data_IF_476365000218
#
_entry.id   IF_476365000218
#
_cell.length_a   1.000
_cell.length_b   1.000
_cell.length_c   1.000
_cell.angle_alpha   90.00
_cell.angle_beta   90.00
_cell.angle_gamma   90.00
#
_symmetry.space_group_name_H-M   'P 1'
#
loop_
_entity.id
_entity.type
_entity.pdbx_description
1 polymer ?
#
# COMPACT_ATOMS: atom_id res chain seq x y z
N UNK A 1 -43.59 92.01 26.04
CA UNK A 1 -44.46 90.22 24.96
C UNK A 1 -43.22 89.70 24.31
N UNK A 2 -42.41 88.74 24.55
CA UNK A 2 -41.28 88.69 23.70
C UNK A 2 -41.43 87.08 23.45
N UNK A 3 -41.52 86.94 22.07
CA UNK A 3 -41.42 85.19 22.18
C UNK A 3 -40.03 84.89 21.82
N UNK A 4 -39.97 83.64 22.31
CA UNK A 4 -38.67 82.94 22.26
C UNK A 4 -38.55 81.63 20.79
N UNK A 5 -37.90 81.72 19.81
CA UNK A 5 -37.68 80.73 18.62
C UNK A 5 -36.58 79.86 19.25
N UNK A 6 -37.14 78.55 18.99
CA UNK A 6 -36.76 77.60 19.47
C UNK A 6 -36.18 76.70 17.66
N UNK A 7 -34.80 76.74 18.04
CA UNK A 7 -33.96 76.29 16.89
C UNK A 7 -33.65 74.73 17.20
N UNK A 8 -34.30 73.91 16.08
CA UNK A 8 -34.01 72.61 16.45
C UNK A 8 -32.50 71.94 15.67
N UNK A 9 -31.29 71.85 16.08
CA UNK A 9 -30.40 70.97 15.59
C UNK A 9 -30.26 69.70 15.20
N UNK A 10 -30.61 69.14 14.13
CA UNK A 10 -30.92 67.84 13.35
C UNK A 10 -29.15 67.62 13.06
N UNK A 11 -28.92 66.48 13.95
CA UNK A 11 -27.24 65.79 13.70
C UNK A 11 -27.95 64.30 12.62
N UNK A 12 -27.02 64.92 11.48
CA UNK A 12 -26.91 63.81 10.58
C UNK A 12 -25.82 62.74 10.83
N UNK A 13 -26.13 61.32 11.39
CA UNK A 13 -25.30 60.31 11.96
C UNK A 13 -25.10 59.85 10.22
N UNK A 14 -23.75 60.33 9.43
CA UNK A 14 -23.33 59.40 8.90
C UNK A 14 -22.74 58.27 9.28
N UNK A 15 -23.54 57.33 9.11
CA UNK A 15 -22.79 55.41 9.26
C UNK A 15 -21.83 55.24 8.01
N UNK A 16 -20.11 55.21 8.39
CA UNK A 16 -19.61 54.81 7.50
C UNK A 16 -19.62 53.10 7.18
N UNK A 17 -20.43 52.62 6.10
CA UNK A 17 -20.35 51.14 5.72
C UNK A 17 -19.23 50.99 5.40
N UNK A 18 -18.29 50.64 6.04
CA UNK A 18 -16.97 49.45 6.29
C UNK A 18 -17.28 48.59 4.93
N UNK A 19 -16.86 49.14 3.98
CA UNK A 19 -17.01 47.49 2.58
C UNK A 19 -15.76 46.81 3.10
N UNK A 20 -15.58 45.84 3.51
CA UNK A 20 -14.33 45.01 3.87
C UNK A 20 -14.33 44.36 2.00
N UNK A 21 -13.45 45.22 1.53
CA UNK A 21 -12.84 44.42 0.06
C UNK A 21 -11.97 43.57 0.60
N UNK A 22 -13.13 41.78 0.19
CA UNK A 22 -12.59 40.61 -0.02
C UNK A 22 -11.33 40.46 -0.88
N UNK A 23 -9.66 40.75 -0.18
CA UNK A 23 -8.68 40.53 -0.95
C UNK A 23 -8.90 39.38 -1.43
N UNK A 24 -8.47 39.12 -2.89
CA UNK A 24 -9.03 37.66 -3.24
C UNK A 24 -7.54 37.14 -3.20
N UNK A 25 -8.10 36.28 -2.89
CA UNK A 25 -7.10 35.05 -2.18
C UNK A 25 -6.11 34.71 -3.34
N UNK A 26 -5.06 35.26 -3.35
CA UNK A 26 -3.88 34.64 -4.56
C UNK A 26 -4.01 33.18 -4.69
N UNK A 27 -4.15 32.15 -5.98
CA UNK A 27 -3.87 31.14 -5.59
C UNK A 27 -3.07 30.59 -5.46
N UNK A 28 -2.56 29.79 -5.16
CA UNK A 28 -1.33 29.30 -4.71
C UNK A 28 -1.01 28.56 -5.26
N UNK A 29 0.36 28.58 -5.63
CA UNK A 29 0.96 27.77 -6.54
C UNK A 29 1.01 26.09 -6.47
N UNK A 30 0.01 25.49 -7.51
CA UNK A 30 -0.18 24.13 -7.24
C UNK A 30 1.26 23.54 -6.72
N UNK A 31 0.95 22.48 -5.99
CA UNK A 31 2.23 20.89 -5.84
C UNK A 31 2.39 20.26 -6.88
N UNK A 32 2.95 20.05 -7.17
CA UNK A 32 3.37 19.07 -8.42
C UNK A 32 3.99 17.61 -7.67
N UNK A 33 3.14 16.46 -8.35
CA UNK A 33 3.31 15.14 -7.53
C UNK A 33 3.54 14.47 -8.91
N UNK A 34 4.53 13.01 -8.60
CA UNK A 34 4.66 12.10 -9.25
C UNK A 34 4.05 10.71 -9.13
N UNK A 35 3.32 10.24 -10.05
CA UNK A 35 2.76 8.87 -9.56
C UNK A 35 3.05 7.68 -10.47
N UNK A 36 3.97 7.29 -10.30
CA UNK A 36 4.00 5.26 -10.98
C UNK A 36 3.29 4.52 -10.80
N UNK A 37 2.13 3.97 -12.09
CA UNK A 37 1.52 3.03 -11.94
C UNK A 37 1.43 1.70 -13.08
N UNK A 38 1.25 0.91 -12.91
CA UNK A 38 1.19 -0.77 -13.71
C UNK A 38 0.08 -0.87 -14.17
N UNK A 39 -0.88 0.01 -14.76
CA UNK A 39 -2.03 -0.50 -15.78
C UNK A 39 -1.52 -1.44 -17.07
N UNK A 40 -0.88 -1.56 -17.51
CA UNK A 40 -1.48 -2.30 -18.44
C UNK A 40 0.12 -3.63 -18.60
N UNK A 41 1.10 -3.59 -17.75
CA UNK A 41 2.33 -4.56 -17.44
C UNK A 41 1.87 -6.03 -16.73
N UNK A 42 2.75 -7.17 -16.33
CA UNK A 42 2.95 -7.74 -15.39
C UNK A 42 1.57 -7.97 -14.11
N UNK A 43 1.88 -6.43 -13.31
CA UNK A 43 1.48 -6.50 -12.09
C UNK A 43 -0.09 -5.70 -12.07
N UNK A 44 -0.45 -5.64 -13.21
CA UNK A 44 -1.64 -4.59 -13.93
C UNK A 44 -3.26 -5.30 -12.85
N UNK A 45 -3.21 -6.03 -12.40
CA UNK A 45 -4.21 -7.27 -11.28
C UNK A 45 -4.38 -6.36 -10.30
N UNK A 46 -3.18 -5.98 -9.62
CA UNK A 46 -3.03 -5.07 -8.13
C UNK A 46 -2.60 -3.67 -8.44
N UNK A 47 -2.05 -3.65 -9.62
CA UNK A 47 -1.45 -2.16 -9.68
C UNK A 47 -2.97 -1.07 -10.21
N UNK A 48 -3.40 -2.00 -11.01
CA UNK A 48 -5.03 -0.69 -11.28
C UNK A 48 -6.05 -0.54 -9.97
N UNK A 49 -6.30 -1.15 -8.95
CA UNK A 49 -6.95 -0.75 -7.51
C UNK A 49 -5.82 -0.09 -7.33
N UNK A 50 -5.06 -0.43 -7.39
CA UNK A 50 -3.83 0.82 -5.92
C UNK A 50 -4.01 2.46 -6.82
N UNK A 51 -3.44 2.18 -8.06
CA UNK A 51 -3.46 3.25 -8.66
C UNK A 51 -4.73 4.59 -9.05
N UNK A 52 -5.97 3.41 -8.97
CA UNK A 52 -7.05 4.27 -9.12
C UNK A 52 -7.59 5.28 -7.19
N UNK A 53 -7.03 3.78 -6.60
CA UNK A 53 -7.23 4.42 -4.93
C UNK A 53 -5.74 5.94 -4.85
N UNK A 54 -5.12 5.73 -5.43
CA UNK A 54 -4.17 7.58 -5.04
C UNK A 54 -4.59 8.15 -5.95
N UNK A 55 -5.27 8.04 -7.68
CA UNK A 55 -6.29 8.86 -8.33
C UNK A 55 -7.55 9.45 -7.74
N UNK A 56 -8.11 8.99 -7.26
CA UNK A 56 -9.50 9.33 -6.47
C UNK A 56 -8.86 9.94 -5.65
N UNK A 57 -8.14 9.88 -4.26
CA UNK A 57 -7.31 10.33 -3.46
C UNK A 57 -7.09 11.90 -3.01
N UNK A 58 -6.15 12.15 -4.79
CA UNK A 58 -5.98 13.48 -4.77
C UNK A 58 -7.58 13.85 -5.78
N UNK A 59 -8.00 13.73 -6.29
CA UNK A 59 -8.90 14.44 -6.87
C UNK A 59 -10.10 14.72 -5.55
N UNK A 60 -10.11 13.48 -4.53
CA UNK A 60 -11.10 14.34 -3.33
C UNK A 60 -10.09 15.40 -2.24
N UNK A 61 -8.71 15.33 -2.30
CA UNK A 61 -7.88 16.36 -1.65
C UNK A 61 -8.20 17.55 -2.30
N UNK A 62 -8.22 18.02 -3.66
CA UNK A 62 -8.48 19.03 -4.78
C UNK A 62 -9.69 19.59 -4.62
N UNK A 63 -10.70 18.49 -4.37
CA UNK A 63 -12.23 18.91 -4.38
C UNK A 63 -12.55 19.54 -2.89
N UNK A 64 -11.91 19.07 -1.81
CA UNK A 64 -12.12 19.52 -0.62
C UNK A 64 -10.81 20.81 -0.17
N UNK A 65 -10.31 21.77 -1.08
CA UNK A 65 -9.48 22.75 -1.13
C UNK A 65 -8.31 22.61 -1.10
N UNK A 66 -7.80 20.93 -1.38
CA UNK A 66 -6.35 21.27 -1.87
C UNK A 66 -5.55 20.39 -0.57
N UNK A 67 -3.89 21.20 -0.74
CA UNK A 67 -3.32 21.11 0.75
C UNK A 67 -3.27 22.09 0.64
N UNK A 68 -3.38 22.72 2.16
CA UNK A 68 -3.35 24.19 2.42
C UNK A 68 -3.38 25.13 1.64
N UNK A 69 -4.93 25.00 1.03
CA UNK A 69 -5.69 25.84 -0.15
C UNK A 69 -4.53 25.68 -1.00
N UNK A 70 -3.04 25.04 -1.81
CA UNK A 70 -2.61 24.69 -3.01
C UNK A 70 -3.59 23.07 -3.56
N UNK A 71 -3.58 23.29 -4.69
CA UNK A 71 -3.98 22.31 -5.60
C UNK A 71 -2.70 21.68 -5.84
N UNK A 72 -3.10 20.02 -5.57
CA UNK A 72 -2.08 19.20 -6.15
C UNK A 72 -2.02 18.74 -7.80
N UNK A 73 -0.96 19.08 -8.45
CA UNK A 73 -0.89 18.06 -9.59
C UNK A 73 -0.55 16.82 -9.47
N UNK A 74 -1.21 15.84 -9.45
CA UNK A 74 -0.73 14.50 -9.40
C UNK A 74 -0.67 13.90 -11.19
N UNK A 75 1.00 14.13 -11.67
CA UNK A 75 1.25 13.41 -12.65
C UNK A 75 1.15 11.80 -12.92
N UNK A 76 0.13 10.94 -13.54
CA UNK A 76 -0.26 9.80 -13.64
C UNK A 76 0.72 9.15 -14.61
N UNK A 77 1.57 7.83 -14.09
CA UNK A 77 1.85 7.84 -15.36
C UNK A 77 2.18 6.02 -15.26
N UNK A 78 1.52 5.31 -16.59
CA UNK A 78 1.26 4.03 -17.04
C UNK A 78 2.68 3.82 -17.31
N UNK A 79 3.91 2.96 -16.52
CA UNK A 79 4.79 2.60 -17.39
C UNK A 79 5.10 0.86 -17.39
N UNK A 80 3.88 0.40 -17.60
CA UNK A 80 4.10 -0.94 -18.11
C UNK A 80 4.77 -1.87 -17.39
N UNK A 81 5.02 -1.40 -15.87
CA UNK A 81 6.17 -2.45 -14.60
C UNK A 81 7.77 -2.78 -15.59
N UNK A 82 7.75 -1.27 -16.26
CA UNK A 82 9.36 -1.13 -17.13
C UNK A 82 10.23 -0.25 -16.73
N UNK A 83 11.72 -1.27 -15.93
CA UNK A 83 12.43 0.35 -15.17
C UNK A 83 12.71 1.09 -16.40
N UNK A 84 13.39 1.01 -17.26
CA UNK A 84 13.85 2.12 -18.25
C UNK A 84 12.28 3.27 -18.40
N UNK A 85 11.24 2.85 -18.10
CA UNK A 85 10.07 3.86 -18.43
C UNK A 85 10.02 4.62 -17.50
N UNK A 86 10.56 3.93 -16.17
CA UNK A 86 10.13 4.50 -14.42
C UNK A 86 11.45 5.35 -14.74
N UNK A 87 12.63 5.00 -14.51
CA UNK A 87 13.77 6.14 -14.69
C UNK A 87 13.33 7.36 -15.63
N UNK A 88 12.72 7.51 -16.98
CA UNK A 88 12.80 8.22 -18.34
C UNK A 88 12.04 8.97 -17.48
N UNK A 89 10.82 8.70 -16.95
CA UNK A 89 9.87 9.28 -16.60
C UNK A 89 10.16 9.89 -15.24
N UNK A 90 10.91 9.65 -14.14
CA UNK A 90 11.35 10.24 -13.30
C UNK A 90 12.31 11.39 -13.33
N UNK A 91 13.21 10.74 -14.42
CA UNK A 91 14.06 12.50 -15.00
C UNK A 91 13.30 13.38 -15.65
N UNK A 92 12.10 13.65 -15.91
CA UNK A 92 11.22 14.59 -16.39
C UNK A 92 10.96 15.31 -15.44
N UNK A 93 10.14 14.48 -14.14
CA UNK A 93 10.46 14.75 -13.10
C UNK A 93 10.79 15.48 -12.45
N UNK A 94 12.09 14.88 -12.13
CA UNK A 94 13.07 15.77 -11.05
C UNK A 94 13.69 16.93 -11.73
N UNK A 95 13.80 17.34 -13.41
CA UNK A 95 14.29 18.06 -14.25
C UNK A 95 12.95 19.07 -14.43
N UNK A 96 12.23 18.60 -14.97
CA UNK A 96 11.29 19.77 -15.51
C UNK A 96 10.01 19.73 -15.07
N UNK A 97 9.32 19.40 -14.81
CA UNK A 97 8.37 19.62 -13.70
C UNK A 97 8.55 19.97 -11.97
N UNK A 98 10.21 19.27 -11.61
CA UNK A 98 10.02 19.78 -10.05
C UNK A 98 9.39 19.27 -9.23
N UNK A 99 8.63 18.03 -9.09
CA UNK A 99 7.74 17.48 -8.37
C UNK A 99 8.23 17.52 -6.93
N UNK A 100 7.42 17.47 -5.90
CA UNK A 100 8.10 18.06 -4.53
C UNK A 100 8.15 15.93 -3.75
N UNK A 101 7.45 15.19 -4.24
CA UNK A 101 7.47 14.00 -3.99
C UNK A 101 6.97 13.01 -4.95
N UNK A 102 7.22 12.00 -4.74
CA UNK A 102 6.71 10.44 -5.78
C UNK A 102 5.51 9.34 -5.03
N UNK A 103 4.88 8.72 -5.55
CA UNK A 103 3.91 7.38 -5.06
C UNK A 103 4.91 6.55 -6.55
N UNK A 104 5.77 5.37 -5.62
CA UNK A 104 6.06 4.68 -6.12
C UNK A 104 5.16 3.38 -7.04
N UNK A 105 5.51 2.38 -7.81
CA UNK A 105 4.99 1.19 -7.61
C UNK A 105 5.69 0.04 -7.61
N UNK A 106 6.59 -0.49 -8.48
CA UNK A 106 7.53 -2.03 -8.08
C UNK A 106 8.90 -1.64 -7.45
N UNK A 107 9.64 -3.15 -7.32
CA UNK A 107 10.46 -2.91 -6.50
C UNK A 107 11.62 -3.04 -7.43
N UNK A 108 12.03 -3.20 -8.65
CA UNK A 108 12.72 -3.24 -9.51
C UNK A 108 13.05 -1.71 -10.25
N UNK A 109 12.04 -1.18 -10.42
CA UNK A 109 12.10 0.35 -10.33
C UNK A 109 12.17 1.38 -9.32
N UNK A 110 12.00 0.85 -8.10
CA UNK A 110 12.06 1.61 -6.87
C UNK A 110 13.79 1.26 -6.74
N UNK A 111 14.40 0.32 -6.37
CA UNK A 111 15.45 -0.06 -6.44
C UNK A 111 16.61 0.74 -7.03
N UNK A 112 15.89 0.79 -8.46
CA UNK A 112 16.81 1.72 -9.63
C UNK A 112 16.86 3.01 -9.24
N UNK A 113 15.62 3.86 -8.64
CA UNK A 113 15.14 4.92 -8.64
C UNK A 113 16.01 5.11 -7.21
N UNK A 114 16.04 4.38 -6.44
CA UNK A 114 16.94 4.52 -4.91
C UNK A 114 18.03 6.16 -5.30
N UNK A 115 18.89 6.08 -5.71
CA UNK A 115 20.07 6.92 -5.80
C UNK A 115 19.76 8.02 -6.67
N UNK A 116 19.18 7.85 -7.73
CA UNK A 116 18.50 9.30 -8.25
C UNK A 116 17.46 10.33 -7.34
N UNK A 117 16.67 9.63 -6.40
CA UNK A 117 15.76 9.95 -5.24
C UNK A 117 16.46 10.82 -4.24
N UNK A 118 17.88 10.09 -3.59
CA UNK A 118 19.00 10.31 -2.79
C UNK A 118 19.43 11.71 -3.13
N UNK A 119 19.91 11.90 -4.42
CA UNK A 119 20.46 13.05 -4.98
C UNK A 119 19.56 14.31 -4.94
N UNK A 120 18.32 13.98 -6.21
CA UNK A 120 17.80 15.06 -6.02
C UNK A 120 16.51 15.49 -4.82
N UNK A 121 16.56 15.25 -3.48
CA UNK A 121 16.16 14.70 -2.68
C UNK A 121 14.65 14.63 -2.28
N UNK A 122 14.11 13.86 -3.79
CA UNK A 122 12.87 12.93 -3.85
C UNK A 122 11.97 12.73 -2.94
N UNK A 123 11.10 12.78 -1.82
CA UNK A 123 10.67 11.59 -1.35
C UNK A 123 10.01 10.27 -2.46
N UNK A 124 9.61 9.05 -1.88
CA UNK A 124 8.84 8.35 -2.58
C UNK A 124 8.03 7.54 -1.43
N UNK A 125 7.01 7.67 -1.76
CA UNK A 125 6.15 6.14 -0.78
C UNK A 125 5.83 5.22 -2.09
N UNK A 126 6.72 4.05 -1.95
CA UNK A 126 6.64 3.26 -2.59
C UNK A 126 5.44 2.08 -2.50
N UNK A 127 5.00 1.47 -3.64
CA UNK A 127 4.07 0.47 -3.61
C UNK A 127 4.99 -1.07 -3.06
N UNK A 128 6.21 -0.62 -3.33
CA UNK A 128 7.19 -1.97 -2.94
C UNK A 128 7.29 -1.89 -1.64
N UNK A 129 7.17 -2.99 -0.74
CA UNK A 129 7.29 -3.31 0.40
C UNK A 129 8.80 -3.84 0.71
N UNK A 130 9.77 -4.15 0.03
CA UNK A 130 10.92 -4.22 -0.14
C UNK A 130 11.77 -4.35 1.03
N UNK A 131 12.38 -4.91 2.03
CA UNK A 131 13.06 -4.64 3.44
C UNK A 131 14.40 -3.68 3.01
N UNK A 132 15.14 -4.21 1.73
CA UNK A 132 16.12 -3.39 1.18
C UNK A 132 15.95 -1.53 1.12
N UNK A 133 14.97 -1.57 0.92
CA UNK A 133 14.44 0.14 0.99
C UNK A 133 13.59 0.67 1.93
N UNK A 134 14.17 0.18 3.11
CA UNK A 134 13.53 0.33 4.72
C UNK A 134 14.69 0.78 5.27
N UNK A 135 16.13 0.82 5.18
CA UNK A 135 17.27 0.88 5.64
C UNK A 135 17.76 2.75 4.94
N UNK A 136 17.60 3.93 5.91
CA UNK A 136 17.83 5.09 5.10
C UNK A 136 19.05 5.16 5.31
N UNK A 137 20.05 4.65 6.18
CA UNK A 137 21.75 4.97 6.31
C UNK A 137 22.19 3.74 6.20
N UNK A 138 21.88 2.64 5.49
CA UNK A 138 23.07 1.67 5.05
C UNK A 138 23.46 0.31 6.46
N UNK A 139 23.11 1.15 8.01
CA UNK A 139 23.73 0.60 8.78
C UNK A 139 23.09 -0.75 8.94
N UNK A 140 22.37 -1.41 7.97
CA UNK A 140 21.84 -2.61 8.61
C UNK A 140 22.67 -3.80 7.96
N UNK A 141 23.55 -3.12 6.98
CA UNK A 141 24.41 -3.74 6.40
C UNK A 141 24.28 -4.92 5.44
N UNK A 142 22.83 -4.64 4.82
CA UNK A 142 21.73 -5.64 4.10
C UNK A 142 21.78 -4.79 2.23
N UNK A 143 21.54 -3.88 2.48
CA UNK A 143 21.07 -3.39 1.26
C UNK A 143 21.89 -1.49 1.26
N UNK A 144 21.80 -0.89 0.19
CA UNK A 144 22.26 0.39 -0.46
C UNK A 144 21.16 0.73 0.91
N UNK A 145 21.47 2.55 1.06
CA UNK A 145 21.17 3.63 1.48
C UNK A 145 19.51 3.80 0.57
N UNK A 146 18.47 3.54 1.67
CA UNK A 146 17.33 4.38 0.77
C UNK A 146 16.82 5.67 1.36
N UNK A 147 18.05 6.67 2.07
CA UNK A 147 16.99 7.59 2.38
C UNK A 147 15.95 8.37 2.09
N UNK A 148 15.15 8.31 0.73
CA UNK A 148 13.75 9.28 0.78
C UNK A 148 12.92 8.10 0.16
N UNK A 149 12.76 6.81 0.54
CA UNK A 149 11.97 5.40 0.28
C UNK A 149 11.33 5.42 1.74
N UNK A 150 9.90 5.80 1.54
CA UNK A 150 8.72 5.54 2.48
C UNK A 150 7.63 4.03 1.88
N UNK A 151 7.48 3.41 2.94
CA UNK A 151 6.20 2.57 2.55
C UNK A 151 5.53 2.50 3.86
N UNK A 152 4.05 2.41 4.36
CA UNK A 152 3.28 1.91 5.12
C UNK A 152 3.07 0.48 5.33
N UNK A 153 2.74 -0.15 6.26
CA UNK A 153 3.03 -1.40 6.52
C UNK A 153 4.25 -2.09 6.82
N UNK A 154 4.04 -3.50 7.02
CA UNK A 154 5.08 -3.88 7.23
C UNK A 154 5.94 -4.62 6.03
N UNK A 155 7.32 -4.47 5.66
CA UNK A 155 7.68 -4.98 4.50
C UNK A 155 7.54 -6.66 4.30
N UNK A 156 7.93 -6.94 3.28
CA UNK A 156 7.43 -8.30 2.54
C UNK A 156 8.56 -9.20 3.45
N UNK A 157 9.80 -8.69 3.97
CA UNK A 157 10.55 -9.77 5.05
C UNK A 157 10.00 -10.44 6.05
N UNK A 158 9.06 -8.90 6.80
CA UNK A 158 8.35 -8.90 8.00
C UNK A 158 7.34 -9.77 7.77
N UNK A 159 6.51 -9.66 6.68
CA UNK A 159 5.34 -10.09 6.29
C UNK A 159 5.58 -11.94 6.16
N UNK A 160 6.86 -12.35 5.60
CA UNK A 160 7.05 -13.85 5.61
C UNK A 160 7.18 -13.80 6.91
N UNK A 161 8.00 -13.62 7.56
CA UNK A 161 8.82 -13.79 8.99
C UNK A 161 7.33 -13.93 9.86
N UNK A 162 6.18 -13.36 9.73
CA UNK A 162 5.01 -12.96 10.34
C UNK A 162 4.20 -14.18 10.21
N UNK A 163 4.39 -14.65 8.72
CA UNK A 163 3.49 -16.17 8.03
C UNK A 163 4.09 -17.25 8.71
N UNK A 164 5.69 -17.19 8.81
CA UNK A 164 6.00 -18.66 9.13
C UNK A 164 6.28 -18.55 10.70
N UNK A 165 6.21 -17.78 11.25
CA UNK A 165 5.58 -17.94 12.98
C UNK A 165 4.07 -18.29 12.91
N UNK A 166 3.08 -17.76 12.32
CA UNK A 166 2.16 -18.44 12.31
C UNK A 166 1.76 -19.86 12.00
N UNK A 167 2.56 -20.32 10.83
CA UNK A 167 2.88 -21.76 10.09
C UNK A 167 3.34 -22.80 11.28
N UNK A 168 4.58 -22.20 11.88
CA UNK A 168 4.80 -23.28 13.21
C UNK A 168 3.44 -23.62 14.49
N UNK A 169 2.94 -22.11 14.46
CA UNK A 169 2.01 -22.18 15.66
C UNK A 169 0.92 -23.68 15.11
N UNK A 170 0.70 -22.90 13.50
CA UNK A 170 -0.79 -24.41 13.08
C UNK A 170 -0.01 -25.35 13.03
N UNK A 171 0.85 -25.35 12.90
CA UNK A 171 1.87 -26.91 12.35
C UNK A 171 1.15 -27.54 14.23
N UNK A 172 2.07 -27.31 15.56
CA UNK A 172 1.35 -27.71 16.58
C UNK A 172 0.22 -27.57 16.45
N UNK A 173 -0.79 -26.85 16.77
CA UNK A 173 -1.91 -26.58 16.64
C UNK A 173 -2.95 -28.16 16.45
N UNK A 174 -2.18 -28.33 14.92
CA UNK A 174 -3.43 -29.17 13.96
C UNK A 174 -2.18 -30.80 15.17
N UNK A 175 -1.05 -30.59 15.71
CA UNK A 175 -0.70 -32.20 16.34
C UNK A 175 -0.11 -33.14 15.77
N UNK A 176 0.52 -31.89 14.71
CA UNK A 176 1.86 -32.34 13.65
C UNK A 176 2.83 -32.81 14.47
N UNK A 177 3.46 -33.55 14.11
CA UNK A 177 4.79 -34.23 14.29
C UNK A 177 6.12 -33.54 13.09
N UNK A 178 7.14 -33.66 13.86
CA UNK A 178 8.52 -33.81 12.75
C UNK A 178 8.46 -31.92 12.18
N UNK A 179 9.48 -31.91 11.37
CA UNK A 179 9.71 -30.84 10.68
C UNK A 179 8.51 -30.25 9.46
N UNK A 180 7.91 -29.35 9.89
CA UNK A 180 7.01 -28.59 8.86
C UNK A 180 7.91 -28.07 7.47
N UNK A 181 7.77 -28.75 6.40
CA UNK A 181 8.50 -28.22 4.46
C UNK A 181 7.81 -27.09 4.43
N UNK A 182 8.54 -26.46 3.65
CA UNK A 182 8.29 -24.78 3.65
C UNK A 182 9.13 -24.71 2.26
N UNK A 183 8.20 -24.17 1.18
CA UNK A 183 8.97 -23.80 -0.08
C UNK A 183 8.70 -22.50 -0.23
N UNK A 184 9.49 -21.65 -1.24
CA UNK A 184 8.91 -20.40 -1.88
C UNK A 184 9.02 -20.76 -3.54
N UNK A 185 7.98 -20.03 -3.62
CA UNK A 185 7.29 -20.15 -5.19
C UNK A 185 7.24 -18.63 -5.56
N UNK A 186 7.83 -18.50 -6.89
CA UNK A 186 7.17 -16.95 -7.31
C UNK A 186 8.84 -16.99 -8.47
N UNK A 187 8.43 -16.20 -9.30
CA UNK A 187 9.20 -15.42 -10.71
C UNK A 187 10.28 -15.39 -10.16
N UNK A 188 11.70 -15.60 -10.76
CA UNK A 188 12.94 -14.97 -10.99
C UNK A 188 13.28 -13.20 -11.15
N UNK A 189 12.44 -12.59 -10.38
CA UNK A 189 12.44 -11.08 -10.56
C UNK A 189 12.65 -10.47 -8.78
N UNK A 190 13.35 -9.55 -8.75
CA UNK A 190 13.45 -8.70 -7.12
C UNK A 190 12.08 -8.64 -6.91
N UNK A 191 11.09 -8.29 -7.08
CA UNK A 191 9.60 -8.26 -6.50
C UNK A 191 9.48 -9.50 -5.57
N UNK A 192 8.99 -10.52 -6.24
CA UNK A 192 9.16 -12.32 -5.51
C UNK A 192 10.08 -12.30 -5.22
N UNK A 193 11.47 -12.24 -5.12
CA UNK A 193 12.75 -12.73 -4.47
C UNK A 193 12.60 -11.89 -3.13
N UNK A 194 12.69 -10.47 -3.04
CA UNK A 194 12.58 -9.51 -1.78
C UNK A 194 12.67 -10.49 -0.39
N UNK A 195 11.47 -11.38 -0.02
CA UNK A 195 11.36 -11.65 1.24
C UNK A 195 12.12 -13.06 1.45
N UNK A 196 12.72 -13.92 0.02
CA UNK A 196 13.25 -14.68 -0.08
C UNK A 196 14.38 -15.37 1.25
N UNK A 197 15.28 -14.74 1.40
CA UNK A 197 16.33 -15.01 2.09
C UNK A 197 15.97 -14.71 3.86
N UNK A 198 15.06 -13.47 3.87
CA UNK A 198 14.28 -13.60 5.28
C UNK A 198 13.53 -14.43 5.72
N UNK A 199 12.86 -14.72 4.58
CA UNK A 199 12.15 -16.00 4.57
C UNK A 199 12.92 -17.47 4.76
N UNK A 200 13.88 -17.78 4.32
CA UNK A 200 14.73 -18.78 4.98
C UNK A 200 15.11 -18.87 5.96
N UNK A 201 16.01 -17.74 5.96
CA UNK A 201 16.24 -17.41 7.96
C UNK A 201 15.67 -17.59 8.77
N UNK A 202 14.13 -17.31 8.94
CA UNK A 202 13.33 -17.36 9.77
C UNK A 202 12.63 -19.02 9.61
N UNK A 203 12.55 -19.42 8.63
CA UNK A 203 12.06 -20.80 8.72
C UNK A 203 13.35 -21.70 8.96
N UNK A 204 14.41 -21.46 9.16
CA UNK A 204 15.19 -22.36 9.47
C UNK A 204 15.26 -22.22 11.05
N UNK A 205 15.29 -20.72 11.89
CA UNK A 205 15.17 -20.65 12.93
C UNK A 205 14.27 -21.27 13.62
N UNK A 206 13.12 -21.43 13.20
CA UNK A 206 11.61 -21.66 13.49
C UNK A 206 11.48 -23.45 13.03
N UNK A 207 12.73 -24.05 12.81
CA UNK A 207 12.99 -25.32 12.64
C UNK A 207 12.09 -26.17 11.23
N UNK A 208 11.84 -25.64 10.35
CA UNK A 208 10.90 -25.70 8.96
C UNK A 208 12.57 -26.54 8.55
N UNK A 209 11.92 -27.50 7.22
CA UNK A 209 12.96 -28.19 6.30
C UNK A 209 12.90 -27.32 4.87
N UNK A 210 13.44 -26.73 4.50
CA UNK A 210 13.59 -25.59 3.22
C UNK A 210 13.96 -26.95 1.54
N UNK A 211 12.81 -26.38 1.27
CA UNK A 211 12.88 -27.20 0.42
C UNK A 211 13.52 -25.96 -1.21
N UNK A 212 13.41 -27.08 -2.23
CA UNK A 212 13.76 -26.24 -3.38
C UNK A 212 12.98 -24.89 -4.31
N UNK A 213 13.07 -24.05 -4.24
CA UNK A 213 12.37 -23.36 -4.84
C UNK A 213 11.90 -23.39 -6.13
N UNK A 214 10.26 -23.46 -6.27
CA UNK A 214 10.12 -23.48 -7.35
C UNK A 214 9.47 -22.49 -8.23
N UNK A 215 10.27 -21.79 -9.37
CA UNK A 215 9.83 -20.55 -10.37
C UNK A 215 8.52 -20.75 -10.99
N UNK A 216 7.69 -19.51 -11.07
CA UNK A 216 6.45 -19.94 -12.15
C UNK A 216 6.63 -17.91 -12.88
N UNK A 217 6.36 -17.88 -14.17
CA UNK A 217 5.91 -16.40 -14.46
C UNK A 217 5.10 -15.84 -13.23
N UNK A 218 5.72 -14.18 -13.57
CA UNK A 218 4.72 -13.23 -13.39
C UNK A 218 3.39 -13.03 -14.26
N UNK A 219 3.09 -13.13 -14.91
CA UNK A 219 1.69 -13.27 -15.77
C UNK A 219 0.98 -14.82 -15.97
N UNK A 220 -0.63 -14.54 -15.88
CA UNK A 220 -0.89 -16.01 -15.80
C UNK A 220 -0.41 -16.93 -16.70
N UNK A 221 -0.74 -18.11 -16.48
CA UNK A 221 -0.17 -18.87 -17.64
C UNK A 221 -0.46 -20.53 -17.23
N UNK A 222 -0.35 -21.74 -17.94
CA UNK A 222 -0.17 -23.12 -17.08
C UNK A 222 1.00 -23.34 -16.37
N UNK A 223 0.38 -23.95 -14.99
CA UNK A 223 1.61 -24.02 -14.45
C UNK A 223 1.35 -25.39 -13.57
N UNK A 224 1.00 -26.44 -14.29
CA UNK A 224 0.76 -27.83 -14.10
C UNK A 224 1.87 -28.29 -13.53
N UNK A 225 3.01 -28.41 -14.15
CA UNK A 225 4.30 -28.53 -13.67
C UNK A 225 4.89 -28.39 -12.72
N UNK A 226 4.59 -27.18 -12.09
CA UNK A 226 4.97 -26.48 -10.93
C UNK A 226 4.31 -26.83 -10.01
N UNK A 227 2.77 -27.17 -9.98
CA UNK A 227 2.17 -28.04 -9.27
C UNK A 227 2.34 -29.39 -8.80
N UNK A 228 3.20 -29.93 -9.98
CA UNK A 228 2.82 -31.79 -10.00
C UNK A 228 4.67 -31.54 -9.16
N UNK A 229 4.71 -30.67 -9.25
CA UNK A 229 6.23 -30.78 -8.86
C UNK A 229 6.40 -29.90 -7.42
N UNK A 230 5.64 -29.48 -6.96
CA UNK A 230 4.64 -28.76 -5.63
C UNK A 230 4.58 -30.25 -4.87
N UNK A 231 3.97 -30.76 -5.32
CA UNK A 231 2.92 -32.29 -4.96
C UNK A 231 3.86 -33.24 -4.49
N UNK A 232 5.09 -33.49 -5.07
CA UNK A 232 6.11 -34.09 -4.98
C UNK A 232 7.03 -34.02 -4.55
N UNK A 233 7.23 -32.98 -3.84
CA UNK A 233 7.80 -31.88 -2.79
C UNK A 233 7.53 -32.65 -1.33
N UNK A 234 6.37 -33.17 -1.25
CA UNK A 234 5.82 -33.00 -0.16
C UNK A 234 5.64 -31.75 1.01
N UNK A 235 5.82 -30.73 0.35
CA UNK A 235 5.65 -29.00 1.04
C UNK A 235 4.46 -29.36 2.15
N UNK A 236 4.66 -28.55 3.35
CA UNK A 236 3.35 -28.22 3.76
C UNK A 236 2.67 -26.48 3.94
N UNK A 237 3.65 -25.68 3.64
CA UNK A 237 3.44 -24.20 3.35
C UNK A 237 4.30 -24.14 2.35
N UNK A 238 3.63 -23.25 1.36
CA UNK A 238 4.21 -22.50 0.04
C UNK A 238 3.94 -21.30 0.50
N UNK A 239 4.72 -20.35 -0.05
CA UNK A 239 4.72 -19.08 -0.28
C UNK A 239 4.64 -18.62 -1.98
N UNK A 240 3.48 -18.08 -2.04
CA UNK A 240 3.25 -17.39 -3.43
C UNK A 240 3.75 -16.05 -3.19
N UNK A 241 4.93 -16.15 -4.02
CA UNK A 241 5.74 -14.55 -3.82
C UNK A 241 5.10 -13.16 -5.03
N UNK A 242 4.33 -13.51 -6.13
CA UNK A 242 3.74 -13.26 -7.41
C UNK A 242 2.52 -12.32 -6.86
N UNK A 243 2.18 -11.51 -7.73
CA UNK A 243 0.89 -11.12 -7.75
C UNK A 243 -0.37 -11.77 -7.74
N UNK A 244 -1.70 -11.37 -7.44
CA UNK A 244 -2.91 -12.68 -7.31
C UNK A 244 -2.85 -12.78 -8.78
N UNK A 245 -2.87 -12.09 -10.28
CA UNK A 245 -3.26 -12.61 -11.63
C UNK A 245 -2.30 -13.85 -11.82
N UNK A 246 -0.94 -14.02 -11.39
CA UNK A 246 -0.31 -15.21 -11.52
C UNK A 246 -0.91 -16.41 -10.77
N UNK A 247 -1.24 -15.95 -9.30
CA UNK A 247 -1.32 -16.87 -8.60
C UNK A 247 -2.51 -17.20 -8.67
N UNK A 248 -3.26 -16.81 -9.28
CA UNK A 248 -5.29 -17.72 -9.73
C UNK A 248 -4.92 -18.87 -10.73
N UNK A 249 -3.68 -18.86 -11.46
CA UNK A 249 -3.24 -19.95 -12.34
C UNK A 249 -2.97 -20.84 -11.44
N UNK A 250 -1.87 -20.59 -10.47
CA UNK A 250 -1.18 -21.89 -9.59
C UNK A 250 -1.73 -22.52 -8.82
N UNK A 251 -2.78 -21.83 -7.98
CA UNK A 251 -4.16 -21.92 -7.65
C UNK A 251 -4.78 -22.89 -7.97
N UNK A 252 -5.42 -22.89 -8.99
CA UNK A 252 -6.23 -23.83 -10.21
C UNK A 252 -5.57 -25.16 -10.30
N UNK A 253 -4.71 -24.77 -10.93
CA UNK A 253 -3.63 -25.85 -11.32
C UNK A 253 -3.22 -26.55 -10.39
N UNK A 254 -2.80 -26.16 -9.28
CA UNK A 254 -2.50 -26.69 -8.25
C UNK A 254 -4.02 -27.83 -7.51
N UNK A 255 -5.23 -27.19 -7.45
CA UNK A 255 -6.05 -28.01 -6.59
C UNK A 255 -6.75 -29.04 -7.98
N UNK A 256 -6.36 -28.65 -9.18
CA UNK A 256 -6.69 -29.88 -10.75
C UNK A 256 -5.77 -31.30 -9.98
N UNK A 257 -4.56 -30.68 -9.72
CA UNK A 257 -3.04 -31.94 -9.59
C UNK A 257 -3.91 -32.44 -8.03
N UNK A 258 -4.74 -32.02 -7.02
CA UNK A 258 -4.89 -32.49 -6.02
C UNK A 258 -3.88 -32.38 -4.69
N UNK A 259 -3.32 -30.85 -5.17
CA UNK A 259 -2.29 -30.93 -4.11
C UNK A 259 -2.73 -30.37 -2.87
N UNK A 260 -2.26 -30.72 -1.36
CA UNK A 260 -2.61 -30.19 -0.34
C UNK A 260 -1.51 -29.98 0.56
N UNK A 261 -0.98 -28.65 0.60
CA UNK A 261 -0.30 -27.61 0.50
C UNK A 261 -1.23 -26.40 1.46
N UNK A 262 -0.83 -25.84 2.45
CA UNK A 262 -1.41 -24.61 3.20
C UNK A 262 -0.24 -23.59 2.16
N UNK A 263 -1.30 -22.57 1.25
CA UNK A 263 -1.26 -21.41 0.69
C UNK A 263 -0.22 -20.12 1.54
N UNK A 264 0.24 -19.95 1.59
CA UNK A 264 0.71 -17.99 1.93
C UNK A 264 0.97 -17.50 1.18
N UNK A 265 0.06 -16.34 0.84
CA UNK A 265 0.30 -15.33 -0.28
C UNK A 265 1.06 -14.18 0.43
N UNK A 266 1.73 -13.56 -0.79
CA UNK A 266 2.35 -12.25 -0.36
C UNK A 266 1.26 -11.46 0.10
N UNK A 267 1.29 -9.65 0.96
CA UNK A 267 0.93 -8.64 0.84
C UNK A 267 -0.09 -8.45 -0.98
N UNK A 268 0.45 -8.64 -2.03
CA UNK A 268 -0.07 -8.84 -3.15
C UNK A 268 -0.51 -9.77 -3.92
N UNK A 269 -0.58 -10.58 -3.21
CA UNK A 269 -0.85 -12.33 -4.20
C UNK A 269 -1.86 -12.51 -3.47
N UNK A 270 -3.24 -12.15 -2.87
CA UNK A 270 -4.36 -12.08 -3.08
C UNK A 270 -5.39 -10.98 -2.44
N UNK A 271 -6.56 -10.81 -3.01
CA UNK A 271 -7.19 -9.89 -2.86
C UNK A 271 -8.81 -10.52 -2.90
N UNK A 272 -10.20 -9.80 -2.93
CA UNK A 272 -11.03 -10.28 -3.43
C UNK A 272 -11.94 -10.67 -5.23
N UNK A 273 -10.95 -10.11 -6.05
CA UNK A 273 -10.83 -10.24 -7.29
C UNK A 273 -10.53 -11.40 -7.37
N UNK A 274 -9.30 -11.57 -7.01
CA UNK A 274 -8.49 -13.09 -7.01
C UNK A 274 -9.25 -14.17 -6.70
N UNK A 275 -9.93 -13.87 -5.41
CA UNK A 275 -10.86 -14.95 -4.83
C UNK A 275 -12.27 -15.58 -5.77
N UNK A 276 -12.85 -14.42 -5.99
CA UNK A 276 -13.65 -14.85 -7.14
C UNK A 276 -13.45 -15.26 -8.13
N UNK A 277 -11.97 -15.03 -8.90
CA UNK A 277 -11.50 -15.35 -10.19
C UNK A 277 -11.31 -17.19 -9.97
N UNK A 278 -10.69 -17.32 -8.68
CA UNK A 278 -9.97 -18.78 -8.46
C UNK A 278 -11.02 -19.55 -7.94
N UNK A 279 -12.13 -18.82 -7.42
CA UNK A 279 -13.14 -19.93 -7.02
C UNK A 279 -12.54 -20.73 -5.37
N UNK A 280 -13.01 -22.01 -5.55
CA UNK A 280 -12.27 -22.78 -4.43
C UNK A 280 -11.04 -22.71 -4.31
N UNK A 281 -10.49 -22.82 -5.23
CA UNK A 281 -9.19 -22.87 -5.29
C UNK A 281 -8.41 -21.92 -4.15
N UNK A 282 -8.74 -20.76 -4.02
CA UNK A 282 -8.84 -19.39 -2.81
C UNK A 282 -9.27 -20.18 -1.79
N UNK A 283 -9.90 -20.97 -1.67
CA UNK A 283 -10.01 -21.06 -0.13
C UNK A 283 -8.95 -21.62 0.67
N UNK A 284 -9.04 -21.30 2.12
CA UNK A 284 -7.71 -21.44 2.84
C UNK A 284 -6.56 -20.75 2.62
N UNK A 285 -6.61 -19.98 1.56
CA UNK A 285 -5.15 -18.97 1.62
C UNK A 285 -4.89 -18.55 2.45
N UNK A 286 -3.91 -17.92 2.82
CA UNK A 286 -3.07 -17.49 4.18
C UNK A 286 -2.39 -15.98 3.94
N UNK A 287 -2.77 -14.98 4.13
CA UNK A 287 -1.99 -14.13 3.48
C UNK A 287 -1.75 -12.61 4.53
N UNK A 288 -0.85 -11.34 4.41
CA UNK A 288 -1.50 -10.34 5.28
C UNK A 288 -1.84 -9.47 4.67
N UNK A 289 -2.58 -8.76 5.55
CA UNK A 289 -2.71 -7.43 5.11
C UNK A 289 -2.05 -6.19 5.04
N UNK A 290 -2.11 -5.10 4.77
CA UNK A 290 -1.45 -3.63 4.85
C UNK A 290 -2.58 -2.56 5.41
N UNK A 291 -3.82 -3.20 4.82
CA UNK A 291 -4.73 -2.08 5.59
C UNK A 291 -5.56 -3.06 6.80
N UNK A 292 -6.05 -1.64 7.46
CA UNK A 292 -6.73 -2.87 8.77
C UNK A 292 -7.80 -3.55 8.96
N UNK A 293 -8.33 -3.22 7.36
CA UNK A 293 -10.00 -3.67 7.21
C UNK A 293 -10.05 -4.00 5.65
N UNK A 294 -10.99 -4.98 4.90
CA UNK A 294 -11.40 -4.58 3.70
C UNK A 294 -12.63 -3.64 3.66
N UNK A 295 -13.17 -3.40 2.26
CA UNK A 295 -14.36 -2.53 1.96
C UNK A 295 -15.60 -2.99 2.52
N UNK A 296 -16.02 -1.78 2.67
CA UNK A 296 -17.29 -2.14 3.46
C UNK A 296 -17.27 -2.48 4.58
N UNK A 297 -16.11 -3.24 6.10
CA UNK A 297 -16.33 -2.38 7.29
C UNK A 297 -16.48 -1.56 7.98
N UNK A 298 -16.45 -2.05 9.38
CA UNK A 298 -17.43 -1.17 10.48
C UNK A 298 -15.99 0.10 10.88
N UNK A 299 -14.85 -0.31 10.44
CA UNK A 299 -13.90 1.17 10.85
C UNK A 299 -13.83 2.67 10.75
N UNK A 300 -14.02 3.23 11.79
CA UNK A 300 -14.73 4.70 11.33
C UNK A 300 -13.62 5.42 10.07
N UNK A 301 -12.75 4.88 9.69
CA UNK A 301 -12.22 5.89 8.24
C UNK A 301 -12.80 5.09 7.44
N UNK A 302 -13.50 4.08 6.86
CA UNK A 302 -14.29 3.77 6.16
C UNK A 302 -14.63 4.69 5.55
N UNK A 303 -15.91 5.23 5.91
CA UNK A 303 -16.62 6.72 5.93
C UNK A 303 -15.82 7.43 4.64
N UNK A 304 -14.18 7.94 4.98
CA UNK A 304 -13.74 8.84 4.56
C UNK A 304 -13.32 8.05 2.88
N UNK A 305 -12.79 6.40 3.01
CA UNK A 305 -12.92 5.69 1.85
C UNK A 305 -13.86 5.47 0.56
N UNK A 306 -14.63 5.73 1.14
CA UNK A 306 -16.23 5.49 0.63
C UNK A 306 -16.56 7.09 -0.34
N UNK A 307 -16.50 7.89 0.63
CA UNK A 307 -16.55 9.20 -0.16
C UNK A 307 -15.38 9.39 -0.87
N UNK A 308 -14.09 9.32 -1.25
CA UNK A 308 -12.91 8.92 -1.75
C UNK A 308 -13.07 8.41 -2.90
N UNK A 309 -13.83 7.14 -3.06
CA UNK A 309 -14.67 6.52 -3.78
C UNK A 309 -15.80 6.71 -5.12
N UNK A 310 -15.92 8.11 -4.80
CA UNK A 310 -17.15 8.98 -5.40
C UNK A 310 -16.62 9.50 -6.17
N UNK A 311 -14.95 10.12 -6.79
CA UNK A 311 -14.75 10.26 -7.45
C UNK A 311 -14.65 9.33 -8.56
N UNK A 312 -14.48 8.38 -8.98
CA UNK A 312 -14.98 7.74 -10.15
C UNK A 312 -15.22 6.96 -10.20
N UNK A 313 -16.55 6.80 -9.14
CA UNK A 313 -17.90 6.21 -8.93
C UNK A 313 -18.54 6.78 -8.30
N UNK A 314 -19.24 7.76 -8.52
CA UNK A 314 -20.23 8.96 -8.25
C UNK A 314 -21.78 7.88 -7.31
N UNK A 315 -22.18 6.89 -7.85
CA UNK A 315 -22.82 5.80 -7.58
C UNK A 315 -22.52 5.18 -6.29
N UNK A 316 -21.69 5.52 -6.00
CA UNK A 316 -21.07 4.60 -5.12
C UNK A 316 -21.23 3.13 -5.23
N UNK A 317 -21.59 2.38 -5.82
CA UNK A 317 -22.05 0.74 -6.02
C UNK A 317 -21.03 -0.40 -6.42
N UNK A 318 -19.80 0.07 -6.68
CA UNK A 318 -18.34 -0.47 -7.04
C UNK A 318 -18.09 -1.01 -5.68
N UNK A 319 -17.38 -2.23 -5.56
CA UNK A 319 -16.70 -2.42 -4.60
C UNK A 319 -15.00 -2.71 -4.73
N UNK A 320 -14.70 -1.81 -3.83
CA UNK A 320 -12.86 -1.74 -4.11
C UNK A 320 -12.63 -2.69 -3.39
N UNK A 321 -11.58 -3.70 -4.07
CA UNK A 321 -10.48 -4.33 -3.36
C UNK A 321 -9.97 -3.96 -2.15
N UNK A 322 -8.79 -4.83 -1.35
CA UNK A 322 -7.98 -4.18 -0.20
C UNK A 322 -6.96 -3.36 -0.96
N UNK A 323 -6.41 -3.24 -2.49
CA UNK A 323 -5.58 -3.00 -3.08
C UNK A 323 -6.02 -1.23 -3.53
N UNK A 324 -7.76 -0.82 -3.62
CA UNK A 324 -7.79 -0.19 -3.23
C UNK A 324 -7.36 0.97 -2.40
N UNK A 325 -7.80 0.64 -1.45
CA UNK A 325 -8.07 0.76 0.29
C UNK A 325 -6.14 1.13 0.54
N UNK A 326 -5.05 0.23 0.01
CA UNK A 326 -4.29 1.08 -0.05
C UNK A 326 -3.61 1.77 -0.93
N UNK A 327 -3.83 2.16 -1.77
CA UNK A 327 -3.70 3.13 -2.80
C UNK A 327 -4.13 4.68 -1.93
N UNK A 328 -5.06 4.45 -1.33
CA UNK A 328 -6.16 5.30 -0.21
C UNK A 328 -5.18 5.72 0.51
N UNK A 329 -4.50 4.70 1.52
CA UNK A 329 -3.51 5.49 2.30
C UNK A 329 -2.52 5.77 1.86
N UNK A 330 -1.82 5.12 1.36
CA UNK A 330 -0.71 6.06 0.53
C UNK A 330 -0.36 6.92 0.11
N UNK A 331 -1.56 7.38 -0.64
CA UNK A 331 -1.90 8.90 -0.93
C UNK A 331 -2.33 9.97 0.13
N UNK A 332 -2.65 9.21 1.40
CA UNK A 332 -2.95 10.43 2.75
C UNK A 332 -2.18 10.19 3.34
N UNK A 333 -0.79 9.30 3.51
CA UNK A 333 0.51 9.65 4.44
C UNK A 333 1.59 10.66 3.47
N UNK A 334 0.96 10.60 2.24
CA UNK A 334 1.64 11.50 1.48
C UNK A 334 1.44 12.58 1.85
N UNK A 335 -0.05 12.93 1.35
CA UNK A 335 -0.31 14.19 1.77
C UNK A 335 0.18 14.73 3.13
N UNK A 336 -0.03 14.32 4.07
CA UNK A 336 0.06 14.58 5.22
C UNK A 336 1.28 15.16 5.52
N UNK A 337 2.34 14.23 4.86
CA UNK A 337 3.84 14.85 5.13
C UNK A 337 4.06 16.08 4.55
N UNK A 338 3.11 16.29 2.82
CA UNK A 338 3.34 17.75 2.15
C UNK A 338 3.33 18.61 2.54
N UNK A 339 1.51 18.44 4.01
CA UNK A 339 0.74 19.57 4.40
C UNK A 339 1.77 20.07 5.32
N UNK A 340 2.81 19.47 6.16
CA UNK A 340 3.46 19.91 7.29
C UNK A 340 4.28 20.77 6.45
N UNK A 341 4.98 20.05 4.97
CA UNK A 341 6.04 20.77 4.31
C UNK A 341 5.53 22.19 4.07
N UNK A 342 4.95 22.11 3.72
CA UNK A 342 3.91 23.30 3.22
C UNK A 342 3.95 24.56 4.27
N UNK A 343 3.30 23.74 5.66
CA UNK A 343 3.19 24.41 6.63
C UNK A 343 4.70 25.34 7.22
N UNK A 344 5.91 24.18 6.65
CA UNK A 344 7.41 24.78 7.54
C UNK A 344 8.38 25.00 6.42
N UNK A 345 8.53 25.59 5.60
CA UNK A 345 9.13 26.23 4.58
C UNK A 345 8.92 26.11 2.95
N UNK A 346 7.88 24.91 2.78
CA UNK A 346 7.57 24.81 1.88
C UNK A 346 7.34 23.22 1.44
N UNK A 347 6.54 23.23 0.28
CA UNK A 347 6.63 21.44 -0.09
C UNK A 347 7.55 21.52 -0.86
N UNK A 348 8.87 21.61 -0.31
CA UNK A 348 10.25 20.46 -0.82
C UNK A 348 10.41 19.18 -0.07
N UNK A 349 11.31 18.78 -1.46
CA UNK A 349 11.47 16.94 -0.82
C UNK A 349 12.23 16.86 -0.09
N UNK A 350 13.24 17.97 0.99
CA UNK A 350 13.64 17.53 1.64
C UNK A 350 12.47 18.55 3.08
N UNK A 351 11.84 19.07 2.93
CA UNK A 351 10.74 19.18 3.93
C UNK A 351 9.64 18.06 4.08
N UNK A 352 9.26 17.29 2.96
CA UNK A 352 8.08 16.49 2.41
C UNK A 352 8.89 15.33 3.63
N UNK A 353 10.29 14.85 3.02
CA UNK A 353 10.93 14.17 4.17
C UNK A 353 10.93 14.03 5.36
N UNK A 354 10.90 15.49 6.32
CA UNK A 354 10.95 16.05 7.26
C UNK A 354 9.57 15.71 8.18
N UNK A 355 7.91 15.57 7.07
CA UNK A 355 6.89 15.35 7.33
C UNK A 355 7.13 13.91 7.93
N UNK A 356 7.07 13.41 7.34
CA UNK A 356 7.21 11.81 7.58
C UNK A 356 8.22 11.50 8.87
N UNK A 357 8.75 12.29 9.38
CA UNK A 357 9.29 12.10 10.98
C UNK A 357 8.72 12.59 12.03
N UNK A 358 7.37 13.52 12.09
CA UNK A 358 6.60 14.61 12.48
C UNK A 358 6.00 13.32 13.31
N UNK A 359 5.58 12.04 13.41
CA UNK A 359 4.39 11.54 14.07
C UNK A 359 5.07 10.10 14.60
N UNK A 360 4.37 9.84 15.66
CA UNK A 360 4.65 8.08 16.19
C UNK A 360 3.42 7.63 16.26
N UNK A 361 3.01 6.18 15.45
CA UNK A 361 2.10 5.31 15.44
C UNK A 361 0.89 6.14 14.93
N UNK A 362 1.59 6.74 13.60
CA UNK A 362 0.72 7.93 12.84
C UNK A 362 -0.46 6.65 11.69
N UNK A 363 -1.71 7.35 12.10
CA UNK A 363 -2.57 7.27 10.79
C UNK A 363 -3.02 8.29 10.55
N UNK A 364 -3.29 8.19 9.02
CA UNK A 364 -3.40 9.86 8.28
C UNK A 364 -5.07 10.14 9.04
N UNK A 365 -5.32 11.42 9.27
CA UNK A 365 -6.72 11.64 9.80
C UNK A 365 -7.65 11.03 9.12
N UNK A 366 -8.74 11.01 9.81
CA UNK A 366 -9.87 10.34 9.56
C UNK A 366 -9.86 9.12 8.60
N UNK A 367 -8.75 8.09 8.73
CA UNK A 367 -8.36 6.95 8.78
C UNK A 367 -8.40 6.28 9.45
N UNK A 368 -8.88 6.14 10.74
CA UNK A 368 -8.72 5.30 11.86
C UNK A 368 -9.21 3.82 11.79
N UNK A 369 -8.70 2.98 11.79
CA UNK A 369 -8.90 1.40 11.76
C UNK A 369 -8.70 1.15 9.88
N UNK A 370 -8.58 1.51 9.25
CA UNK A 370 -8.49 1.46 7.82
C UNK A 370 -6.75 1.31 7.65
N UNK A 371 -6.31 2.77 7.84
CA UNK A 371 -4.74 2.54 7.40
C UNK A 371 -3.97 2.18 8.44
N UNK A 372 -2.96 1.59 8.65
CA UNK A 372 -1.93 0.76 9.58
C UNK A 372 -1.11 1.81 10.00
N UNK A 373 -1.46 1.61 11.37
CA UNK A 373 -0.37 2.82 12.38
C UNK A 373 1.49 2.30 11.92
N UNK A 374 1.67 3.71 11.30
CA UNK A 374 2.92 3.87 10.97
C UNK A 374 4.25 4.79 11.85
N UNK A 375 5.41 4.34 11.93
CA UNK A 375 6.70 5.16 12.40
C UNK A 375 7.61 4.97 11.53
N UNK A 376 8.15 6.08 11.06
CA UNK A 376 8.97 6.35 10.55
C UNK A 376 10.36 7.22 10.86
N UNK A 377 11.91 7.10 11.18
CA UNK A 377 12.71 7.93 11.97
C UNK A 377 13.89 8.30 10.86
N UNK A 378 15.04 8.85 11.29
CA UNK A 378 15.94 9.34 10.43
C UNK A 378 17.15 7.48 10.42
N UNK A 379 16.87 7.02 11.02
CA UNK A 379 17.75 5.65 11.01
C UNK A 379 16.91 4.77 10.48
N UNK A 380 15.27 4.37 10.61
CA UNK A 380 14.48 3.18 10.37
C UNK A 380 13.14 3.53 9.75
N UNK A 381 12.66 3.31 8.30
CA UNK A 381 11.56 3.44 7.38
C UNK A 381 10.95 2.45 7.46
N UNK A 382 10.99 0.85 8.33
CA UNK A 382 10.11 0.40 8.77
C UNK A 382 8.79 0.57 9.24
N UNK A 383 8.49 1.44 8.84
CA UNK A 383 6.62 1.85 9.36
C UNK A 383 6.25 1.03 10.51
N UNK A 384 5.68 0.17 9.97
CA UNK A 384 5.25 -1.00 11.29
C UNK A 384 6.02 -2.34 10.92
N UNK A 385 5.60 -3.16 11.88
CA UNK A 385 5.94 -4.33 12.29
C UNK A 385 4.97 -5.03 12.57
N UNK A 386 3.92 -4.79 12.82
CA UNK A 386 2.71 -5.31 12.65
C UNK A 386 2.39 -5.96 11.74
N UNK A 387 1.90 -7.44 11.10
CA UNK A 387 1.41 -8.37 10.54
C UNK A 387 0.41 -8.88 10.76
N UNK A 388 -1.07 -8.10 10.10
CA UNK A 388 -2.61 -8.63 10.06
C UNK A 388 -2.37 -10.01 9.04
N UNK A 389 -2.82 -11.20 9.53
CA UNK A 389 -3.08 -12.42 8.99
C UNK A 389 -4.33 -12.59 8.73
N UNK A 390 -4.83 -12.93 7.30
CA UNK A 390 -5.78 -13.20 7.31
C UNK A 390 -5.86 -14.42 5.91
N UNK A 391 -7.21 -14.93 6.10
CA UNK A 391 -7.67 -16.28 5.78
C UNK A 391 -8.34 -16.11 4.31
N UNK A 392 -8.08 -16.46 3.55
CA UNK A 392 -9.39 -15.96 2.39
C UNK A 392 -10.50 -16.82 2.45
N UNK A 393 -11.65 -17.00 2.37
CA UNK A 393 -12.42 -17.97 2.64
C UNK A 393 -13.94 -18.02 1.28
N UNK A 394 -13.92 -19.05 0.25
CA UNK A 394 -14.60 -18.90 -0.57
C UNK A 394 -15.85 -20.11 -0.39
N UNK A 395 -17.18 -20.01 -0.36
CA UNK A 395 -18.55 -20.84 0.02
C UNK A 395 -18.85 -20.77 -1.37
N UNK A 396 -19.19 -21.98 -2.04
CA UNK A 396 -19.62 -22.04 -2.96
C UNK A 396 -19.69 -21.83 -4.02
N UNK A 397 -20.03 -21.53 -4.95
CA UNK A 397 -20.37 -20.64 -6.57
C UNK A 397 -19.35 -19.10 -6.42
N UNK A 398 -18.95 -18.58 -7.51
CA UNK A 398 -18.35 -17.21 -7.24
C UNK A 398 -18.95 -16.80 -8.56
N UNK A 399 -19.71 -16.93 -9.41
CA UNK A 399 -20.19 -16.49 -10.76
C UNK A 399 -21.17 -15.24 -10.34
N UNK A 400 -21.36 -14.45 -9.55
CA UNK A 400 -22.41 -13.56 -8.69
C UNK A 400 -21.08 -12.12 -8.96
N UNK A 401 -22.04 -11.00 -8.99
CA UNK A 401 -21.20 -9.99 -8.46
C UNK A 401 -20.56 -9.91 -7.20
N UNK A 402 -19.24 -9.37 -7.42
CA UNK A 402 -18.46 -9.90 -6.07
C UNK A 402 -19.36 -9.00 -4.68
N UNK A 403 -19.77 -7.52 -5.17
CA UNK A 403 -21.07 -6.78 -4.02
C UNK A 403 -21.80 -8.46 -3.14
N UNK A 404 -22.46 -8.66 -4.20
CA UNK A 404 -23.28 -10.04 -3.42
C UNK A 404 -22.63 -11.16 -2.55
N UNK A 405 -21.42 -11.79 -3.61
CA UNK A 405 -20.32 -12.22 -2.90
C UNK A 405 -20.13 -12.15 -1.23
N UNK A 406 -19.24 -10.65 -1.37
CA UNK A 406 -19.15 -10.30 -0.24
C UNK A 406 -20.55 -10.14 0.72
N UNK A 407 -21.60 -9.67 0.41
CA UNK A 407 -22.65 -9.33 1.53
C UNK A 407 -22.90 -10.73 2.07
N UNK A 408 -23.21 -11.72 0.95
CA UNK A 408 -23.97 -13.27 1.42
C UNK A 408 -22.89 -14.27 2.29
N UNK A 409 -21.59 -13.91 2.34
CA UNK A 409 -20.28 -14.51 2.39
C UNK A 409 -20.25 -15.84 1.84
N UNK A 410 -20.51 -15.47 0.67
CA UNK A 410 -19.42 -16.12 -0.32
C UNK A 410 -18.05 -16.48 -0.54
N UNK A 411 -17.78 -15.27 -0.39
CA UNK A 411 -16.34 -14.67 -0.21
C UNK A 411 -15.97 -14.05 1.33
N UNK A 412 -15.18 -14.26 1.89
CA UNK A 412 -14.59 -13.60 3.20
C UNK A 412 -13.29 -13.32 3.57
N UNK A 413 -12.82 -12.68 3.94
CA UNK A 413 -11.57 -12.36 4.63
C UNK A 413 -11.77 -12.14 6.07
N UNK A 414 -10.87 -13.30 6.45
CA UNK A 414 -11.29 -13.96 8.45
C UNK A 414 -9.46 -13.50 8.75
N UNK A 415 -9.84 -12.60 9.58
CA UNK A 415 -8.90 -12.35 10.59
C UNK A 415 -8.92 -13.93 11.38
N UNK A 416 -7.01 -14.00 11.13
CA UNK A 416 -6.75 -15.22 11.67
C UNK A 416 -6.08 -15.09 12.84
N UNK A 417 -4.91 -14.16 12.38
CA UNK A 417 -3.85 -13.62 14.24
C UNK A 417 -3.02 -12.65 13.30
N UNK A 418 -2.98 -11.24 14.58
CA UNK A 418 -1.70 -10.84 14.66
C UNK A 418 -0.73 -11.06 14.94
N UNK A 419 0.79 -10.81 14.48
CA UNK A 419 2.15 -10.65 14.80
C UNK A 419 2.55 -9.91 14.74
N UNK A 420 2.98 -9.18 16.64
CA UNK A 420 3.90 -8.32 16.77
C UNK A 420 5.18 -8.79 16.86
N UNK A 421 6.13 -8.33 15.27
CA UNK A 421 7.29 -8.76 15.58
C UNK A 421 8.59 -7.70 16.33
N UNK A 422 8.76 -8.14 16.86
CA UNK A 422 10.21 -7.44 17.48
C UNK A 422 11.18 -6.29 16.30
N UNK A 423 11.42 -5.54 16.65
CA UNK A 423 12.16 -3.86 16.02
C UNK A 423 13.75 -4.55 16.09
N UNK A 424 13.84 -5.61 15.70
CA UNK A 424 15.74 -5.81 15.81
C UNK A 424 15.92 -5.19 14.76
N UNK A 425 17.41 -5.17 15.12
CA UNK A 425 18.20 -4.19 14.38
C UNK A 425 18.67 -4.73 13.25
N UNK A 426 19.21 -6.30 13.19
CA UNK A 426 19.71 -7.33 12.26
C UNK A 426 18.60 -7.49 11.10
N UNK A 427 17.73 -6.97 11.04
CA UNK A 427 16.52 -7.34 10.48
C UNK A 427 16.38 -5.56 9.36
N UNK A 428 17.09 -4.61 9.79
CA UNK A 428 16.64 -3.58 9.36
C UNK A 428 17.27 -3.82 7.72
N UNK A 429 16.85 -3.28 6.37
CA UNK A 429 17.23 -3.61 5.19
C UNK A 429 17.33 -5.20 4.35
N UNK A 430 16.36 -5.98 5.47
CA UNK A 430 16.65 -7.23 4.95
C UNK A 430 15.54 -8.09 5.69
#
# INVERSE_FOLDING_TARGET
>A
MTMKALLSTAALAVTLGGLSAATPAMAQTPIALGNLVDYSGPTNDVGTPYGQGVVDTYAWINKNGGVNGAKVNLDTVDYGYQVPRAIAQYKKWSGADKVAAILGWGTADTEALTGFLAEDKIPDVSASYAAALSDPTGAGGKAKPAPYNFFYGPSYSDAVRGMLTWAADDWKAKGKTGKPKFVHMGANHPYPNAPKAAGEAIAAELGFELLTPIVFALTPGDYSAQCLTLKSSGANYAYLGNTAGSNISVLNACKAAGVDVQFLGNVWGMDENAAKAAGAAADGVVFPLRTAVAWGGNAPGMKTVMEISKMSDPSGTTYRPVHYIAGVCSALYMKEAVEWAAKNGGATGENVKKGFYQKANWVPAGMEGVCNASTWTEKDHRGTLKVDLYRMKVAGATDAPLNDLIKNGGIKLEKVKTIDLPRKADWLGW
#
